data_IF_648327656442
#
_entry.id   IF_648327656442
#
_cell.length_a   1.000
_cell.length_b   1.000
_cell.length_c   1.000
_cell.angle_alpha   90.00
_cell.angle_beta   90.00
_cell.angle_gamma   90.00
#
_symmetry.space_group_name_H-M   'P 1'
#
loop_
_entity.id
_entity.type
_entity.pdbx_description
1 polymer ?
#
# COMPACT_ATOMS: atom_id res chain seq x y z
N UNK A 1 -5.98 34.55 32.39
CA UNK A 1 -5.77 34.89 31.06
C UNK A 1 -6.76 33.65 30.64
N UNK A 2 -7.81 34.36 29.52
CA UNK A 2 -8.57 33.41 28.44
C UNK A 2 -7.99 32.68 27.50
N UNK A 3 -7.48 31.51 27.85
CA UNK A 3 -6.87 30.61 26.67
C UNK A 3 -7.92 30.70 25.41
N UNK A 4 -7.73 31.09 24.55
CA UNK A 4 -8.54 30.95 23.00
C UNK A 4 -8.32 29.63 22.36
N UNK A 5 -9.35 28.55 21.90
CA UNK A 5 -9.19 27.40 21.06
C UNK A 5 -9.76 28.43 19.23
N UNK A 6 -9.22 27.82 18.10
CA UNK A 6 -9.79 28.22 17.55
C UNK A 6 -9.25 26.92 16.30
N UNK A 7 -10.57 26.41 15.97
CA UNK A 7 -10.52 24.96 15.42
C UNK A 7 -10.29 25.15 13.82
N UNK A 8 -9.37 24.76 12.61
CA UNK A 8 -9.14 25.04 11.12
C UNK A 8 -10.04 23.34 10.89
N UNK A 9 -11.28 23.61 10.73
CA UNK A 9 -11.94 22.51 10.24
C UNK A 9 -12.13 22.20 8.39
N UNK A 10 -11.35 21.63 8.03
CA UNK A 10 -11.59 21.08 6.37
C UNK A 10 -11.97 20.24 6.22
N UNK A 11 -13.42 20.43 5.46
CA UNK A 11 -13.91 19.27 5.24
C UNK A 11 -13.43 19.34 3.43
N UNK A 12 -13.28 17.79 3.32
CA UNK A 12 -13.15 17.28 2.16
C UNK A 12 -14.02 16.56 1.35
N UNK A 13 -15.46 16.25 2.23
CA UNK A 13 -16.34 15.62 1.20
C UNK A 13 -17.35 16.54 0.42
N UNK A 14 -17.99 15.97 -1.10
CA UNK A 14 -18.01 16.15 -1.76
C UNK A 14 -19.66 17.16 -1.64
N UNK A 15 -19.49 17.70 -0.64
CA UNK A 15 -21.10 18.87 -0.62
C UNK A 15 -20.88 19.64 0.39
N UNK A 16 -20.26 20.66 0.27
CA UNK A 16 -20.11 22.27 0.99
C UNK A 16 -18.28 22.17 1.17
N UNK A 17 -18.72 24.37 1.52
CA UNK A 17 -17.47 24.60 1.31
C UNK A 17 -16.50 24.35 2.74
N UNK A 18 -15.01 25.42 2.19
CA UNK A 18 -14.29 25.37 3.89
C UNK A 18 -14.99 26.52 4.53
N UNK A 19 -14.97 25.82 6.06
CA UNK A 19 -16.00 27.05 7.07
C UNK A 19 -15.01 26.91 8.24
N UNK A 20 -14.23 28.37 8.14
CA UNK A 20 -13.76 28.77 9.65
C UNK A 20 -14.56 28.84 10.86
N UNK A 21 -14.63 27.91 11.40
CA UNK A 21 -15.54 28.06 12.81
C UNK A 21 -14.64 28.19 14.13
N UNK A 22 -14.95 29.66 14.47
CA UNK A 22 -14.26 30.14 15.27
C UNK A 22 -15.45 29.47 16.83
N UNK A 23 -14.67 28.51 17.49
CA UNK A 23 -15.48 28.16 18.80
C UNK A 23 -15.09 28.54 19.72
N UNK A 24 -15.32 29.81 20.11
CA UNK A 24 -14.78 30.18 21.74
C UNK A 24 -15.69 29.94 22.72
N UNK A 25 -14.28 28.41 23.37
CA UNK A 25 -14.73 27.84 24.43
C UNK A 25 -14.23 28.70 25.82
N UNK A 26 -15.14 29.56 26.46
CA UNK A 26 -14.49 29.63 27.73
C UNK A 26 -14.26 28.56 28.44
N UNK A 27 -13.67 28.22 29.39
CA UNK A 27 -13.46 27.19 30.13
C UNK A 27 -12.26 27.97 31.36
N UNK A 28 -12.48 27.95 32.49
CA UNK A 28 -11.33 28.39 33.75
C UNK A 28 -10.17 26.85 33.60
N UNK A 29 -9.11 27.84 33.40
CA UNK A 29 -7.95 26.92 33.49
C UNK A 29 -7.93 25.73 35.02
N UNK A 30 -7.90 24.21 34.57
CA UNK A 30 -7.92 23.41 35.63
C UNK A 30 -6.29 22.33 35.11
N UNK A 31 -5.81 22.06 36.03
CA UNK A 31 -4.02 21.50 35.39
C UNK A 31 -4.68 20.12 35.41
N UNK A 32 -4.49 19.50 33.77
CA UNK A 32 -4.74 18.08 33.98
C UNK A 32 -3.09 17.71 33.97
N UNK A 33 -3.66 16.36 35.13
CA UNK A 33 -2.47 15.17 35.69
C UNK A 33 -3.33 14.35 34.54
N UNK A 34 -2.49 13.40 34.36
CA UNK A 34 -2.83 12.38 33.20
C UNK A 34 -4.15 11.56 34.11
N UNK A 35 -4.86 11.03 33.14
CA UNK A 35 -5.83 9.49 33.34
C UNK A 35 -7.01 10.26 32.88
N UNK A 36 -7.88 9.29 32.06
CA UNK A 36 -9.43 9.70 31.86
C UNK A 36 -10.30 10.50 31.69
N UNK A 37 -10.80 10.24 30.57
CA UNK A 37 -11.87 10.11 30.52
C UNK A 37 -12.68 9.92 28.48
N UNK A 38 -13.52 9.05 28.17
CA UNK A 38 -14.21 9.03 27.09
C UNK A 38 -15.07 9.92 27.01
N UNK A 39 -15.64 10.16 25.38
CA UNK A 39 -17.26 10.85 25.27
C UNK A 39 -17.28 11.84 25.11
N UNK A 40 -17.62 12.86 24.08
CA UNK A 40 -18.22 14.04 23.46
C UNK A 40 -18.92 13.97 22.53
N UNK A 41 -19.16 12.36 22.33
CA UNK A 41 -20.22 11.81 21.15
C UNK A 41 -21.66 11.58 21.47
N UNK A 42 -22.25 11.57 22.91
CA UNK A 42 -23.09 10.86 23.20
C UNK A 42 -24.37 11.96 23.80
N UNK A 43 -24.51 13.01 23.24
CA UNK A 43 -25.10 14.06 23.25
C UNK A 43 -26.06 14.38 21.86
N UNK A 44 -26.05 14.06 21.10
CA UNK A 44 -26.25 14.35 19.61
C UNK A 44 -27.43 13.46 19.22
N UNK A 45 -27.44 12.03 19.34
CA UNK A 45 -28.89 11.38 19.34
C UNK A 45 -29.45 10.59 20.58
N UNK A 46 -30.38 11.64 20.68
CA UNK A 46 -31.66 11.35 21.39
C UNK A 46 -33.07 12.13 20.98
N UNK A 47 -33.69 10.78 20.47
CA UNK A 47 -34.89 11.35 20.19
C UNK A 47 -35.81 10.38 19.44
N UNK A 48 -35.95 9.24 20.86
CA UNK A 48 -37.17 8.65 20.60
C UNK A 48 -39.01 9.28 20.52
N UNK A 49 -39.60 8.57 20.33
CA UNK A 49 -40.56 8.46 20.63
C UNK A 49 -41.74 7.09 21.04
N UNK A 50 -41.60 6.43 22.39
CA UNK A 50 -43.17 5.50 22.74
C UNK A 50 -43.61 4.17 22.26
N UNK A 51 -43.24 3.96 23.01
CA UNK A 51 -44.12 1.86 22.80
C UNK A 51 -45.54 2.26 22.77
N UNK A 52 -46.51 0.97 23.39
CA UNK A 52 -46.18 -0.47 23.32
C UNK A 52 -47.68 -1.38 22.60
N UNK A 53 -47.46 -2.12 21.86
CA UNK A 53 -48.77 -3.22 22.61
C UNK A 53 -48.45 -4.80 22.65
N UNK A 54 -49.12 -5.53 23.49
CA UNK A 54 -48.04 -6.63 23.69
C UNK A 54 -48.98 -7.98 23.29
N UNK A 55 -48.83 -9.53 24.02
CA UNK A 55 -49.64 -10.68 23.65
C UNK A 55 -49.70 -11.92 22.41
N UNK A 56 -48.93 -12.78 22.53
CA UNK A 56 -49.40 -14.19 23.55
C UNK A 56 -48.27 -15.20 23.37
N UNK A 57 -47.60 -15.85 24.54
CA UNK A 57 -47.86 -17.13 24.13
C UNK A 57 -48.43 -18.50 24.23
N UNK A 58 -48.67 -19.61 22.93
CA UNK A 58 -49.01 -20.68 23.88
C UNK A 58 -48.13 -21.90 23.30
N UNK A 59 -48.15 -22.61 24.37
CA UNK A 59 -47.35 -23.97 24.70
C UNK A 59 -48.79 -24.72 24.35
N UNK A 60 -48.45 -26.09 23.60
CA UNK A 60 -47.93 -27.38 24.48
C UNK A 60 -48.37 -28.48 23.05
N UNK A 61 -48.12 -29.66 23.79
CA UNK A 61 -46.74 -30.78 22.74
C UNK A 61 -48.26 -32.28 22.40
N UNK A 62 -47.20 -33.18 21.83
CA UNK A 62 -47.58 -34.89 22.15
C UNK A 62 -47.37 -35.53 20.93
N UNK A 63 -46.71 -36.11 20.66
CA UNK A 63 -46.15 -37.51 20.76
C UNK A 63 -47.28 -38.88 20.08
N UNK A 64 -46.13 -39.51 19.22
CA UNK A 64 -45.90 -40.88 18.86
C UNK A 64 -46.90 -41.90 18.18
N UNK A 65 -46.47 -43.41 17.86
CA UNK A 65 -45.27 -43.64 17.81
C UNK A 65 -45.61 -44.51 16.29
N UNK A 66 -44.40 -44.50 16.35
CA UNK A 66 -43.68 -46.23 15.62
C UNK A 66 -44.44 -47.03 14.01
N UNK A 67 -43.87 -47.08 13.19
CA UNK A 67 -43.71 -48.48 11.95
C UNK A 67 -42.10 -48.82 11.54
N UNK A 68 -42.00 -49.82 11.63
CA UNK A 68 -40.43 -50.30 11.26
C UNK A 68 -41.00 -50.94 10.38
N UNK A 69 -39.87 -50.86 9.46
CA UNK A 69 -39.60 -51.15 7.84
C UNK A 69 -37.85 -51.04 7.28
N UNK A 70 -37.40 -52.29 7.16
CA UNK A 70 -35.73 -52.83 7.03
C UNK A 70 -35.95 -52.87 5.89
N UNK A 71 -35.05 -52.03 4.90
CA UNK A 71 -34.35 -52.67 3.55
C UNK A 71 -33.36 -51.55 3.30
N UNK A 72 -32.28 -52.52 3.49
CA UNK A 72 -31.01 -52.21 2.81
C UNK A 72 -30.92 -52.39 1.59
N UNK A 73 -29.83 -51.32 0.85
CA UNK A 73 -29.27 -51.51 -0.43
C UNK A 73 -29.39 -49.88 -1.00
N UNK A 74 -28.14 -49.66 -0.92
CA UNK A 74 -27.29 -48.98 -2.05
C UNK A 74 -27.39 -47.41 -1.90
N UNK A 75 -26.55 -47.09 -1.13
CA UNK A 75 -25.81 -45.78 -1.19
C UNK A 75 -25.24 -45.88 -2.89
N UNK A 76 -25.68 -45.34 -3.68
CA UNK A 76 -24.87 -44.78 -5.02
C UNK A 76 -24.84 -43.35 -4.39
N UNK A 77 -23.49 -43.39 -4.03
CA UNK A 77 -23.13 -41.71 -4.19
C UNK A 77 -22.38 -41.97 -5.57
N UNK A 78 -23.26 -41.15 -6.31
CA UNK A 78 -22.90 -40.34 -7.58
C UNK A 78 -21.80 -38.98 -7.05
N UNK A 79 -20.68 -39.65 -6.24
CA UNK A 79 -19.80 -38.01 -6.49
C UNK A 79 -19.47 -38.10 -7.49
N UNK A 80 -19.86 -37.48 -8.52
CA UNK A 80 -19.68 -36.50 -9.34
C UNK A 80 -18.73 -35.89 -9.34
N UNK A 81 -17.46 -36.10 -9.10
CA UNK A 81 -16.27 -35.36 -9.30
C UNK A 81 -16.72 -34.07 -10.35
N UNK A 82 -17.75 -33.15 -10.29
CA UNK A 82 -17.34 -32.01 -10.71
C UNK A 82 -15.70 -31.09 -10.39
N UNK A 83 -14.93 -31.32 -10.92
CA UNK A 83 -13.59 -30.98 -11.08
C UNK A 83 -13.75 -30.08 -11.92
N UNK A 84 -14.60 -29.02 -11.41
CA UNK A 84 -14.92 -27.72 -11.91
C UNK A 84 -13.12 -27.42 -12.07
N UNK A 85 -12.15 -27.61 -13.25
CA UNK A 85 -10.45 -27.11 -13.17
C UNK A 85 -10.97 -25.41 -12.20
N UNK A 86 -10.76 -25.63 -10.94
CA UNK A 86 -11.17 -23.98 -10.57
C UNK A 86 -9.34 -23.39 -11.15
N UNK A 87 -9.61 -22.14 -11.64
CA UNK A 87 -8.83 -21.93 -12.20
C UNK A 87 -8.96 -20.62 -11.35
N UNK A 88 -7.43 -20.43 -11.10
CA UNK A 88 -7.14 -19.65 -10.03
C UNK A 88 -7.51 -18.15 -9.94
N UNK A 89 -8.27 -17.19 -9.22
CA UNK A 89 -8.66 -16.05 -9.58
C UNK A 89 -7.56 -15.01 -9.77
N UNK A 90 -7.49 -14.64 -10.94
CA UNK A 90 -6.45 -13.13 -11.52
C UNK A 90 -6.10 -12.28 -10.62
N UNK A 91 -5.35 -11.69 -10.14
CA UNK A 91 -5.20 -10.60 -9.01
C UNK A 91 -5.33 -9.51 -10.31
N UNK A 92 -6.04 -8.96 -10.36
CA UNK A 92 -5.86 -7.66 -11.28
C UNK A 92 -5.33 -6.05 -10.64
N UNK A 93 -3.66 -6.14 -10.55
CA UNK A 93 -3.14 -5.45 -10.14
C UNK A 93 -3.11 -3.82 -10.79
N UNK A 94 -3.84 -4.23 -11.99
CA UNK A 94 -3.97 -2.74 -13.13
C UNK A 94 -5.32 -2.28 -12.70
N UNK A 95 -6.19 -2.98 -12.45
CA UNK A 95 -7.57 -2.33 -12.02
C UNK A 95 -7.22 -1.98 -10.74
N UNK A 96 -6.62 -2.53 -10.14
CA UNK A 96 -6.80 -1.93 -8.56
C UNK A 96 -5.93 -0.50 -8.43
N UNK A 97 -4.53 -0.50 -9.23
CA UNK A 97 -3.69 0.87 -9.11
C UNK A 97 -4.83 2.40 -10.34
N UNK A 98 -5.31 1.19 -11.12
CA UNK A 98 -6.42 2.67 -11.18
C UNK A 98 -7.41 3.33 -10.69
N UNK A 99 -7.98 2.45 -9.55
CA UNK A 99 -8.69 2.81 -8.57
C UNK A 99 -8.25 3.73 -7.37
N UNK A 100 -7.08 3.19 -7.51
CA UNK A 100 -6.33 4.18 -6.26
C UNK A 100 -5.97 5.74 -7.30
N UNK A 101 -5.37 5.80 -8.04
CA UNK A 101 -5.17 6.57 -9.00
C UNK A 101 -6.74 7.96 -8.93
N UNK A 102 -7.28 7.10 -9.26
CA UNK A 102 -8.76 7.70 -9.02
C UNK A 102 -9.18 8.52 -7.35
N UNK A 103 -8.67 7.75 -6.54
CA UNK A 103 -8.54 8.06 -4.96
C UNK A 103 -7.43 9.34 -5.09
N UNK A 104 -6.22 9.11 -4.95
CA UNK A 104 -5.52 10.06 -5.44
C UNK A 104 -6.03 11.15 -6.17
N UNK A 105 -6.44 10.77 -7.54
CA UNK A 105 -6.36 12.22 -7.83
C UNK A 105 -7.87 13.39 -7.03
N UNK A 106 -8.59 12.40 -6.73
CA UNK A 106 -9.35 13.50 -5.83
C UNK A 106 -8.86 14.23 -4.36
N UNK A 107 -8.23 13.59 -3.92
CA UNK A 107 -7.47 13.80 -2.61
C UNK A 107 -6.36 15.63 -3.25
N UNK A 108 -5.87 14.94 -4.62
CA UNK A 108 -4.78 16.06 -4.69
C UNK A 108 -5.74 17.27 -5.66
N UNK A 109 -6.89 17.21 -5.93
CA UNK A 109 -7.99 18.45 -6.53
C UNK A 109 -8.67 18.73 -5.37
N UNK A 110 -8.60 18.18 -3.89
CA UNK A 110 -9.38 19.08 -2.66
C UNK A 110 -7.57 19.50 -2.37
N UNK A 111 -6.65 19.13 -2.01
CA UNK A 111 -5.66 19.68 -1.48
C UNK A 111 -4.86 21.23 -2.20
N UNK A 112 -5.99 21.01 -3.63
CA UNK A 112 -4.95 22.20 -4.63
C UNK A 112 -6.22 23.10 -4.42
N UNK A 113 -7.63 22.79 -4.44
CA UNK A 113 -8.51 24.05 -4.27
C UNK A 113 -8.29 24.43 -2.75
N UNK A 114 -8.14 23.90 -1.48
CA UNK A 114 -8.21 24.05 -0.54
C UNK A 114 -6.76 25.09 0.37
N UNK A 115 -5.93 24.74 -0.50
CA UNK A 115 -4.73 25.60 -0.08
C UNK A 115 -3.39 26.00 -1.27
N UNK A 116 -3.88 25.23 -2.25
CA UNK A 116 -2.90 25.87 -4.04
C UNK A 116 -1.58 25.03 -4.06
N UNK A 117 -1.61 24.34 -3.32
CA UNK A 117 -0.53 22.97 -3.55
C UNK A 117 -0.91 22.17 -4.39
N UNK A 118 0.21 21.84 -5.15
CA UNK A 118 0.19 20.75 -6.17
C UNK A 118 2.02 20.39 -6.19
N UNK A 119 1.39 18.80 -5.74
CA UNK A 119 3.08 18.06 -5.05
C UNK A 119 4.06 18.04 -6.45
N UNK A 120 4.96 17.74 -6.49
CA UNK A 120 5.78 17.53 -7.26
C UNK A 120 7.07 16.55 -6.86
N UNK A 121 7.27 15.57 -7.79
CA UNK A 121 7.86 14.41 -8.04
C UNK A 121 8.91 14.49 -8.80
N UNK A 122 10.27 14.57 -8.36
CA UNK A 122 11.49 14.25 -9.32
C UNK A 122 12.10 13.04 -9.66
N UNK A 123 12.20 12.82 -11.02
CA UNK A 123 12.72 11.92 -10.92
C UNK A 123 14.74 11.59 -12.02
N UNK A 124 15.03 10.95 -11.43
CA UNK A 124 16.26 11.00 -11.65
C UNK A 124 16.70 9.49 -12.53
N UNK A 125 17.27 9.52 -13.63
CA UNK A 125 17.24 8.32 -14.94
C UNK A 125 18.98 8.62 -15.26
N UNK A 126 19.41 7.57 -15.04
CA UNK A 126 20.60 7.31 -15.64
C UNK A 126 21.15 6.51 -16.79
N UNK A 127 21.21 6.90 -18.19
CA UNK A 127 21.65 6.19 -19.06
C UNK A 127 19.85 5.23 -19.59
N UNK A 128 20.17 4.64 -20.50
CA UNK A 128 19.07 4.64 -22.10
C UNK A 128 18.41 3.14 -21.91
N UNK A 129 18.58 2.60 -20.62
CA UNK A 129 17.96 1.14 -20.49
C UNK A 129 16.35 1.01 -21.26
N UNK A 130 16.19 0.31 -22.05
CA UNK A 130 15.13 0.35 -22.97
C UNK A 130 13.89 -0.22 -22.01
N UNK A 131 13.78 -1.00 -20.80
CA UNK A 131 13.39 -1.48 -19.71
C UNK A 131 12.48 -0.66 -19.04
N UNK A 132 13.82 0.85 -18.51
CA UNK A 132 13.48 1.43 -18.01
C UNK A 132 12.44 2.77 -18.97
N UNK A 133 12.77 3.07 -19.86
CA UNK A 133 12.14 4.05 -20.65
C UNK A 133 10.62 3.63 -20.75
N UNK A 134 10.52 2.60 -20.60
CA UNK A 134 8.76 2.59 -20.92
C UNK A 134 7.99 2.54 -18.84
N UNK A 135 8.94 2.05 -18.07
CA UNK A 135 8.90 2.47 -16.82
C UNK A 135 8.32 3.98 -16.37
N UNK A 136 9.41 4.69 -16.79
CA UNK A 136 9.78 6.15 -16.87
C UNK A 136 8.25 6.64 -17.44
N UNK A 137 7.93 6.26 -18.67
CA UNK A 137 7.05 7.23 -19.86
C UNK A 137 5.61 6.56 -18.59
N UNK A 138 5.71 5.80 -18.11
CA UNK A 138 4.39 4.86 -17.35
C UNK A 138 4.16 5.86 -15.91
N UNK A 139 5.27 5.90 -15.45
CA UNK A 139 5.50 6.84 -14.28
C UNK A 139 4.96 8.35 -14.74
N UNK A 140 5.38 8.94 -15.35
CA UNK A 140 5.07 10.24 -16.30
C UNK A 140 3.36 10.80 -16.67
N UNK A 141 3.03 9.70 -17.56
CA UNK A 141 1.26 9.50 -17.52
C UNK A 141 0.60 9.46 -16.29
N UNK A 142 1.13 8.67 -15.22
CA UNK A 142 0.53 8.37 -14.13
C UNK A 142 -0.10 9.75 -13.04
N UNK A 143 1.63 10.30 -13.35
CA UNK A 143 1.54 11.85 -12.37
C UNK A 143 0.57 12.68 -13.19
N UNK A 144 0.64 13.10 -14.63
CA UNK A 144 -0.11 13.91 -14.72
C UNK A 144 -1.33 13.72 -15.44
N UNK A 145 -2.01 12.17 -15.03
CA UNK A 145 -3.14 11.20 -14.94
C UNK A 145 -3.95 11.94 -13.51
N UNK A 146 -3.29 12.14 -12.22
CA UNK A 146 -3.27 12.50 -11.12
C UNK A 146 -2.99 14.21 -10.70
N UNK A 147 -2.64 14.71 -11.27
CA UNK A 147 -2.22 16.35 -11.18
C UNK A 147 -1.08 16.56 -10.33
N UNK A 148 0.06 15.61 -10.22
CA UNK A 148 1.15 15.55 -9.28
C UNK A 148 2.24 16.04 -10.81
N UNK A 149 3.06 17.09 -10.59
CA UNK A 149 3.91 17.69 -11.05
C UNK A 149 5.10 16.98 -11.40
N UNK A 150 5.55 16.18 -11.94
CA UNK A 150 6.76 15.40 -13.01
C UNK A 150 8.13 16.41 -12.85
N UNK A 151 9.00 16.35 -12.53
CA UNK A 151 10.18 16.67 -12.91
C UNK A 151 11.64 16.03 -13.16
N UNK A 152 12.04 15.79 -14.59
CA UNK A 152 13.32 14.74 -14.87
C UNK A 152 14.50 15.30 -15.07
N UNK A 153 15.11 14.88 -14.18
CA UNK A 153 16.93 14.69 -14.72
C UNK A 153 17.44 13.63 -15.34
N UNK A 154 17.54 13.54 -16.73
CA UNK A 154 18.07 12.26 -17.63
C UNK A 154 19.75 12.52 -17.78
N UNK A 155 20.44 11.36 -17.33
CA UNK A 155 22.16 12.08 -17.01
C UNK A 155 21.91 10.56 -18.13
N UNK A 156 23.29 10.67 -18.77
CA UNK A 156 24.00 9.56 -19.70
C UNK A 156 24.77 8.44 -18.74
N UNK A 157 24.41 7.78 -19.65
CA UNK A 157 25.31 6.19 -18.52
C UNK A 157 26.58 6.69 -18.16
N UNK A 158 27.57 7.58 -19.04
CA UNK A 158 28.79 7.83 -18.16
C UNK A 158 29.06 8.99 -17.49
N UNK A 159 27.81 9.59 -16.87
CA UNK A 159 28.05 10.56 -15.98
C UNK A 159 28.62 10.12 -14.67
N UNK A 160 29.47 10.71 -13.98
CA UNK A 160 29.93 10.68 -12.95
C UNK A 160 28.48 10.24 -11.81
N UNK A 161 28.83 9.75 -10.54
CA UNK A 161 28.26 9.84 -9.19
C UNK A 161 27.88 11.30 -8.72
N UNK A 162 28.84 12.17 -8.63
CA UNK A 162 28.91 13.34 -7.72
C UNK A 162 27.96 14.08 -8.97
N UNK A 163 27.49 14.27 -10.17
CA UNK A 163 26.60 14.73 -11.24
C UNK A 163 25.16 14.16 -10.37
N UNK A 164 24.86 12.97 -10.38
CA UNK A 164 23.59 12.41 -9.92
C UNK A 164 23.49 12.89 -8.24
N UNK A 165 24.43 13.44 -7.62
CA UNK A 165 24.18 13.73 -6.03
C UNK A 165 23.78 15.07 -6.43
N UNK A 166 24.48 15.60 -7.08
CA UNK A 166 24.41 17.71 -6.96
C UNK A 166 22.80 17.84 -7.79
N UNK A 167 22.10 16.72 -8.81
CA UNK A 167 20.88 16.82 -8.95
C UNK A 167 19.98 16.32 -7.81
N UNK A 168 20.23 15.25 -6.67
CA UNK A 168 19.90 14.91 -5.59
C UNK A 168 19.97 16.22 -4.53
N UNK A 169 20.97 17.07 -4.26
CA UNK A 169 21.27 18.15 -3.42
C UNK A 169 20.00 19.10 -3.97
N UNK A 170 20.10 19.62 -5.48
CA UNK A 170 19.12 20.41 -6.20
C UNK A 170 17.12 19.87 -5.59
N UNK A 171 17.05 18.48 -5.83
CA UNK A 171 15.93 18.91 -5.79
C UNK A 171 15.70 18.26 -3.97
N UNK A 172 16.80 18.07 -3.31
CA UNK A 172 15.97 17.93 -1.61
C UNK A 172 16.23 19.57 -1.19
N UNK A 173 16.77 20.07 -1.97
CA UNK A 173 16.77 21.84 -1.53
C UNK A 173 15.18 22.34 -1.81
N UNK A 174 14.84 22.27 -3.19
CA UNK A 174 13.89 22.28 -4.13
C UNK A 174 12.25 22.91 -3.10
N UNK A 175 11.91 23.57 -2.93
CA UNK A 175 10.25 23.50 -2.00
C UNK A 175 9.36 22.85 -3.07
N UNK A 176 9.12 23.04 -4.08
CA UNK A 176 8.49 22.61 -4.88
C UNK A 176 8.05 20.73 -5.11
N UNK A 177 9.44 20.17 -4.93
CA UNK A 177 9.55 18.73 -4.73
C UNK A 177 9.24 18.28 -3.56
N UNK A 178 8.54 17.42 -3.29
CA UNK A 178 8.31 16.47 -2.12
C UNK A 178 8.57 15.10 -2.32
N UNK A 179 8.74 14.82 -3.12
CA UNK A 179 8.84 13.18 -3.67
C UNK A 179 10.54 12.87 -4.84
N UNK A 180 11.51 12.68 -4.62
CA UNK A 180 12.54 12.07 -5.03
C UNK A 180 12.37 11.01 -5.21
N UNK A 181 12.50 10.06 -6.94
CA UNK A 181 13.01 8.79 -7.22
C UNK A 181 14.53 8.92 -8.04
N UNK A 182 15.14 8.05 -7.12
CA UNK A 182 16.46 7.91 -8.40
C UNK A 182 15.95 6.30 -8.97
N UNK A 183 16.13 6.44 -10.47
CA UNK A 183 15.77 4.88 -10.93
C UNK A 183 16.76 3.72 -10.95
N UNK A 184 16.56 2.66 -10.54
CA UNK A 184 17.67 1.63 -10.53
C UNK A 184 17.24 0.33 -11.65
N UNK A 185 18.08 -0.50 -11.90
CA UNK A 185 19.31 0.17 -11.34
C UNK A 185 20.44 0.80 -11.88
N UNK A 186 21.23 1.80 -11.51
CA UNK A 186 22.43 2.76 -11.62
C UNK A 186 23.44 1.77 -12.31
N UNK A 187 24.30 2.57 -13.22
CA UNK A 187 25.27 2.15 -13.43
C UNK A 187 26.66 1.32 -12.95
N UNK A 188 27.32 0.45 -13.11
CA UNK A 188 28.35 -0.35 -12.28
C UNK A 188 29.01 0.33 -11.66
N UNK A 189 29.72 1.48 -12.55
CA UNK A 189 30.64 2.48 -11.77
C UNK A 189 30.07 3.73 -10.69
N UNK A 190 28.80 3.38 -10.28
CA UNK A 190 28.06 4.24 -9.88
C UNK A 190 28.20 3.41 -8.30
N UNK A 191 27.96 4.24 -6.75
CA UNK A 191 28.03 3.44 -5.56
C UNK A 191 25.95 3.64 -5.19
N UNK A 192 25.66 3.12 -5.46
CA UNK A 192 24.16 2.91 -5.53
C UNK A 192 23.51 3.07 -4.07
N UNK A 193 24.30 2.43 -2.97
CA UNK A 193 23.97 2.91 -1.66
C UNK A 193 24.15 4.25 -1.20
N UNK A 194 25.77 4.93 -1.56
CA UNK A 194 25.70 6.71 -1.27
C UNK A 194 25.06 7.56 -2.15
N UNK A 195 24.11 7.17 -3.79
CA UNK A 195 23.09 8.13 -3.79
C UNK A 195 21.81 7.75 -3.69
N UNK A 196 21.72 6.54 -2.89
CA UNK A 196 20.26 6.38 -1.92
C UNK A 196 20.18 7.23 -1.13
N UNK A 197 21.02 7.23 -0.23
CA UNK A 197 21.22 7.93 1.38
C UNK A 197 21.27 9.27 1.30
N UNK A 198 21.69 9.90 -0.46
CA UNK A 198 22.01 11.52 -0.29
C UNK A 198 20.22 11.60 -0.27
N UNK A 199 19.12 11.10 -0.91
CA UNK A 199 17.94 11.19 -0.89
C UNK A 199 17.48 11.84 0.56
N UNK A 200 17.29 13.54 0.69
CA UNK A 200 16.43 13.45 2.60
C UNK A 200 15.10 12.30 2.99
N UNK A 201 14.84 12.19 3.70
CA UNK A 201 13.96 11.18 4.08
C UNK A 201 12.87 11.54 4.16
N UNK A 202 12.71 13.04 4.45
CA UNK A 202 11.20 13.31 3.90
C UNK A 202 10.91 13.34 2.99
N UNK A 203 12.02 12.77 1.50
CA UNK A 203 11.25 13.38 0.34
C UNK A 203 12.10 11.88 -0.34
N UNK A 204 11.67 10.79 0.18
CA UNK A 204 12.48 9.40 -0.19
C UNK A 204 11.00 8.94 -0.53
N UNK A 205 10.43 9.01 -1.31
CA UNK A 205 9.24 8.39 -1.36
C UNK A 205 9.01 6.97 -2.02
N UNK A 206 10.19 6.29 -2.62
CA UNK A 206 10.59 5.06 -3.25
C UNK A 206 10.91 4.57 -1.49
N UNK A 207 11.05 5.24 -0.60
CA UNK A 207 11.07 4.25 0.82
C UNK A 207 12.42 3.50 0.93
N UNK A 208 13.42 3.88 0.38
CA UNK A 208 14.61 2.77 0.31
C UNK A 208 15.63 3.50 1.95
N UNK A 209 15.87 4.65 2.29
CA UNK A 209 16.22 4.64 2.74
C UNK A 209 16.31 4.38 4.18
N UNK A 210 17.57 4.26 4.83
CA UNK A 210 17.92 3.14 5.66
C UNK A 210 16.97 3.42 7.06
N UNK A 211 16.27 4.60 7.61
CA UNK A 211 16.04 4.87 8.88
C UNK A 211 14.27 4.25 8.20
N UNK A 212 13.84 4.17 7.17
CA UNK A 212 12.67 3.61 6.72
C UNK A 212 12.32 2.69 6.77
N UNK A 213 13.28 1.25 6.35
CA UNK A 213 13.49 0.23 6.86
C UNK A 213 13.99 -0.16 8.32
N UNK A 214 14.72 0.88 8.60
CA UNK A 214 14.87 0.39 10.24
C UNK A 214 13.67 0.99 10.98
N UNK A 215 12.74 1.87 10.92
CA UNK A 215 11.38 1.74 11.50
C UNK A 215 10.54 0.84 11.30
N UNK A 216 10.44 0.26 9.66
CA UNK A 216 9.67 -0.82 9.55
C UNK A 216 9.81 -2.20 10.26
N UNK A 217 11.43 -2.45 10.72
CA UNK A 217 11.53 -3.45 11.29
C UNK A 217 11.41 -3.66 12.89
N UNK A 218 11.36 -2.21 13.38
CA UNK A 218 11.32 -2.19 14.97
C UNK A 218 9.75 -2.14 14.97
N UNK A 219 8.97 -2.47 16.50
CA UNK A 219 7.99 -2.80 16.95
C UNK A 219 7.70 -1.17 17.77
N UNK A 220 6.45 -0.84 17.45
CA UNK A 220 6.02 0.34 17.57
C UNK A 220 6.85 1.87 17.00
N UNK A 221 7.14 1.50 15.93
CA UNK A 221 7.82 2.90 15.41
C UNK A 221 7.20 2.53 13.91
N UNK A 222 6.90 3.39 13.08
CA UNK A 222 6.35 3.92 11.50
C UNK A 222 7.52 4.70 11.05
N UNK A 223 7.58 3.83 9.79
CA UNK A 223 8.25 4.66 8.82
C UNK A 223 7.78 5.89 8.06
N UNK A 224 8.58 6.71 7.45
CA UNK A 224 7.63 8.27 6.81
C UNK A 224 7.43 7.26 5.31
N UNK A 225 7.79 6.28 4.78
CA UNK A 225 7.55 5.58 3.46
C UNK A 225 7.85 4.45 3.66
N UNK A 226 7.08 3.62 3.37
CA UNK A 226 6.96 2.24 2.92
C UNK A 226 7.50 1.77 1.57
N UNK A 227 8.24 0.88 1.29
CA UNK A 227 9.14 0.80 -0.57
C UNK A 227 7.48 0.48 -1.16
N UNK A 228 7.75 1.42 -2.43
CA UNK A 228 6.56 1.14 -3.08
C UNK A 228 5.94 -0.64 -4.01
N UNK A 229 6.83 -1.34 -3.99
CA UNK A 229 6.75 -2.55 -4.45
C UNK A 229 5.81 -3.38 -3.56
N UNK A 230 6.68 -3.34 -2.20
CA UNK A 230 5.94 -4.48 -1.58
C UNK A 230 5.07 -3.50 -0.49
N UNK A 231 4.28 -2.28 -0.50
CA UNK A 231 2.84 -1.59 -0.52
C UNK A 231 2.41 -2.14 -1.28
N UNK A 232 2.70 -2.25 -2.34
CA UNK A 232 1.85 -2.90 -3.85
C UNK A 232 1.34 -4.01 -3.49
N UNK A 233 2.27 -5.08 -2.95
CA UNK A 233 1.71 -6.45 -2.86
C UNK A 233 1.05 -6.63 -1.67
N UNK A 234 1.23 -5.92 -0.67
CA UNK A 234 0.15 -5.70 0.42
C UNK A 234 -1.28 -4.64 0.25
N UNK A 235 -1.35 -4.53 -0.10
CA UNK A 235 -2.70 -3.30 -0.84
C UNK A 235 -2.90 -4.11 -1.84
N UNK A 236 -2.79 -5.08 -2.54
CA UNK A 236 -3.26 -6.50 -3.29
C UNK A 236 -3.85 -7.25 -2.24
N UNK A 237 -3.60 -7.61 -1.65
CA UNK A 237 -3.73 -8.60 -0.79
C UNK A 237 -5.21 -8.04 -0.20
N UNK A 238 -4.48 -6.93 1.01
CA UNK A 238 -5.96 -6.23 1.23
C UNK A 238 -7.74 -5.64 0.39
N UNK A 239 -6.93 -5.54 -0.80
CA UNK A 239 -8.30 -5.10 -1.18
C UNK A 239 -8.84 -6.46 -2.37
N UNK A 240 -8.50 -7.29 -2.05
CA UNK A 240 -9.05 -9.05 -2.43
C UNK A 240 -9.28 -9.61 -1.29
N UNK A 241 -9.25 -9.16 -0.22
CA UNK A 241 -9.39 -9.44 1.02
C UNK A 241 -9.03 -10.56 1.67
N UNK A 242 -7.76 -11.15 1.12
CA UNK A 242 -6.60 -12.55 1.85
C UNK A 242 -6.84 -11.47 2.84
N UNK A 243 -6.79 -12.24 3.77
CA UNK A 243 -6.66 -12.59 5.29
C UNK A 243 -4.82 -12.89 5.62
N UNK A 244 -3.63 -12.02 5.60
CA UNK A 244 -2.73 -11.83 6.45
C UNK A 244 -2.15 -12.36 7.30
N UNK A 245 -3.14 -12.18 8.85
CA UNK A 245 -3.14 -12.50 10.14
C UNK A 245 -2.94 -14.38 10.02
N UNK A 246 -2.31 -14.70 11.11
CA UNK A 246 -1.87 -15.89 11.07
C UNK A 246 -1.59 -16.95 10.01
N UNK A 247 -1.15 -16.77 8.84
CA UNK A 247 -1.08 -17.51 7.38
C UNK A 247 0.64 -17.60 7.85
N UNK A 248 0.66 -18.85 6.95
CA UNK A 248 2.58 -18.83 6.35
C UNK A 248 2.33 -18.48 5.04
N UNK A 249 3.41 -17.36 5.14
CA UNK A 249 3.79 -16.03 4.55
C UNK A 249 5.51 -16.90 3.77
N UNK A 250 5.41 -17.24 2.24
CA UNK A 250 6.73 -17.38 1.78
C UNK A 250 7.37 -15.97 1.32
N UNK A 251 8.46 -15.58 1.32
CA UNK A 251 8.63 -14.55 0.63
C UNK A 251 10.20 -15.08 -0.30
N UNK A 252 10.01 -15.59 -1.80
CA UNK A 252 11.38 -15.81 -2.55
C UNK A 252 12.03 -14.25 -2.96
N UNK A 253 12.92 -14.34 -2.46
CA UNK A 253 14.06 -13.16 -2.80
C UNK A 253 13.73 -12.27 -1.49
N UNK A 254 15.55 -12.01 -1.02
CA UNK A 254 15.84 -10.93 -0.37
C UNK A 254 16.90 -9.58 -0.45
N UNK A 255 16.05 -9.04 -1.39
CA UNK A 255 16.82 -7.92 -1.86
C UNK A 255 16.27 -6.63 -1.30
N UNK A 256 17.27 -5.55 -1.06
CA UNK A 256 16.50 -4.39 -0.14
C UNK A 256 15.10 -3.67 -0.25
N UNK A 257 15.51 -3.43 -1.85
CA UNK A 257 14.22 -3.02 -2.21
C UNK A 257 13.05 -3.91 -2.42
N UNK A 258 12.53 -4.99 -2.00
CA UNK A 258 11.43 -5.64 -2.51
C UNK A 258 11.29 -7.10 -1.27
N UNK A 259 12.63 -8.09 -1.43
CA UNK A 259 12.11 -9.02 -0.78
C UNK A 259 12.37 -9.12 0.79
N UNK A 260 12.96 -8.08 0.98
CA UNK A 260 13.31 -7.80 2.79
C UNK A 260 12.13 -6.99 3.40
N UNK A 261 11.58 -5.57 2.71
CA UNK A 261 10.57 -5.13 3.49
C UNK A 261 9.12 -5.77 3.20
N UNK A 262 8.88 -6.69 1.85
CA UNK A 262 7.77 -7.05 2.03
C UNK A 262 7.86 -8.22 3.20
N UNK A 263 8.67 -8.45 3.84
CA UNK A 263 8.78 -9.89 4.63
C UNK A 263 8.76 -9.38 6.04
N UNK A 264 8.78 -8.24 6.27
CA UNK A 264 8.43 -7.31 7.20
C UNK A 264 7.13 -6.50 7.70
N UNK A 265 6.74 -6.24 6.19
CA UNK A 265 5.53 -5.98 6.05
C UNK A 265 4.61 -6.75 6.80
N UNK A 266 4.45 -8.13 5.71
CA UNK A 266 3.60 -9.37 6.42
C UNK A 266 3.88 -9.63 7.74
N UNK A 267 4.95 -9.59 8.34
CA UNK A 267 5.54 -9.85 10.01
C UNK A 267 4.34 -9.23 10.67
N UNK A 268 4.42 -7.51 10.56
CA UNK A 268 3.84 -6.79 10.83
C UNK A 268 2.00 -6.84 11.03
N UNK A 269 1.79 -7.89 9.76
CA UNK A 269 0.18 -8.05 9.85
C UNK A 269 0.19 -9.81 10.17
N UNK A 270 0.96 -9.75 11.26
CA UNK A 270 0.78 -10.89 11.94
C UNK A 270 1.06 -12.71 11.45
N UNK A 271 1.65 -12.42 10.57
CA UNK A 271 2.02 -13.64 9.49
C UNK A 271 2.99 -14.13 10.01
N UNK A 272 3.30 -15.82 9.56
CA UNK A 272 4.62 -16.41 10.06
C UNK A 272 5.29 -16.03 8.57
N UNK A 273 6.12 -15.81 8.96
CA UNK A 273 7.04 -15.33 7.67
C UNK A 273 8.59 -16.31 7.11
N UNK A 274 8.58 -16.65 6.29
CA UNK A 274 9.76 -17.59 5.80
C UNK A 274 10.50 -17.45 4.70
N UNK A 275 11.88 -16.51 4.64
CA UNK A 275 12.47 -15.97 3.53
C UNK A 275 13.18 -17.14 2.81
N UNK A 276 13.10 -17.39 1.62
CA UNK A 276 13.94 -18.47 0.48
C UNK A 276 14.63 -17.59 -0.16
N UNK A 277 16.37 -17.81 -0.52
CA UNK A 277 17.06 -17.41 -1.51
C UNK A 277 18.11 -18.51 -1.72
N UNK A 278 18.62 -17.93 -2.75
CA UNK A 278 19.64 -19.05 -3.42
C UNK A 278 20.54 -19.73 -2.69
N UNK A 279 20.35 -20.02 -1.51
CA UNK A 279 21.72 -20.54 -0.65
C UNK A 279 20.51 -21.42 0.47
N UNK A 280 18.91 -21.38 0.32
CA UNK A 280 18.08 -21.98 1.18
C UNK A 280 17.67 -23.63 0.67
N UNK A 281 18.42 -24.08 1.34
CA UNK A 281 17.85 -25.83 0.97
C UNK A 281 16.56 -26.48 1.67
N UNK A 282 15.76 -27.47 0.41
CA UNK A 282 14.40 -27.49 0.37
C UNK A 282 13.39 -26.48 -0.04
N UNK A 283 13.85 -25.46 -0.80
CA UNK A 283 13.05 -24.40 -1.37
C UNK A 283 11.25 -24.75 -1.35
N UNK A 284 11.57 -25.98 -2.33
CA UNK A 284 10.34 -26.26 -2.62
C UNK A 284 9.17 -27.31 -1.65
N UNK A 285 9.74 -27.57 -0.45
CA UNK A 285 9.20 -27.99 0.30
C UNK A 285 8.69 -26.91 1.64
N UNK A 286 9.57 -26.11 1.51
CA UNK A 286 9.30 -24.59 2.26
C UNK A 286 7.81 -24.17 1.39
N UNK A 287 8.23 -23.22 0.49
CA UNK A 287 6.85 -22.82 -0.32
C UNK A 287 6.05 -23.42 -0.17
N UNK A 288 5.71 -24.89 -0.20
CA UNK A 288 4.47 -25.52 -0.28
C UNK A 288 4.06 -25.80 0.97
N UNK A 289 4.73 -25.56 2.15
CA UNK A 289 4.07 -24.93 3.13
C UNK A 289 3.10 -23.65 3.42
N UNK A 290 2.95 -22.60 2.47
CA UNK A 290 3.20 -21.27 2.06
C UNK A 290 1.00 -21.20 2.36
N UNK A 291 0.90 -20.08 2.91
CA UNK A 291 -0.57 -19.66 2.02
C UNK A 291 -0.81 -18.59 1.07
N UNK A 292 0.44 -17.95 1.46
CA UNK A 292 1.12 -16.92 0.79
C UNK A 292 2.36 -16.55 -0.08
N UNK A 293 2.68 -16.50 -1.30
CA UNK A 293 3.67 -17.05 -1.92
C UNK A 293 4.32 -15.15 -2.66
N UNK A 294 5.10 -14.60 -1.72
CA UNK A 294 5.56 -13.39 -2.78
C UNK A 294 6.84 -13.95 -3.33
N UNK A 295 7.12 -14.09 -4.56
CA UNK A 295 8.01 -14.38 -5.40
C UNK A 295 8.62 -12.94 -6.26
N UNK A 296 10.28 -12.34 -5.77
CA UNK A 296 10.90 -11.06 -5.89
C UNK A 296 12.06 -11.48 -6.20
N UNK A 297 12.50 -12.31 -7.00
CA UNK A 297 14.31 -13.09 -7.38
C UNK A 297 14.40 -12.73 -8.76
N UNK A 298 13.39 -12.51 -9.84
CA UNK A 298 14.17 -11.59 -11.30
C UNK A 298 14.66 -12.82 -11.80
N UNK A 299 13.57 -14.45 -12.19
CA UNK A 299 13.98 -15.30 -12.45
C UNK A 299 13.01 -15.71 -13.33
N UNK A 300 13.04 -15.90 -14.56
CA UNK A 300 11.58 -15.83 -15.62
C UNK A 300 11.20 -17.68 -15.36
N UNK A 301 9.68 -17.73 -14.80
CA UNK A 301 8.81 -19.08 -14.42
C UNK A 301 10.01 -19.99 -13.80
N UNK A 302 10.31 -19.64 -12.42
CA UNK A 302 11.31 -20.60 -11.21
C UNK A 302 9.84 -21.26 -10.55
N UNK A 303 9.24 -20.34 -10.13
CA UNK A 303 8.34 -21.35 -8.99
C UNK A 303 7.43 -22.25 -9.74
N UNK A 304 7.25 -23.10 -9.86
CA UNK A 304 6.55 -24.33 -10.99
C UNK A 304 5.41 -24.57 -10.08
N UNK A 305 4.26 -25.23 -10.47
CA UNK A 305 3.29 -25.65 -10.21
C UNK A 305 3.35 -26.63 -8.79
N UNK A 306 4.26 -27.23 -8.64
CA UNK A 306 4.91 -28.13 -7.53
C UNK A 306 5.21 -27.03 -6.33
N UNK A 307 5.64 -26.32 -6.56
CA UNK A 307 5.78 -25.14 -5.08
C UNK A 307 4.70 -24.75 -4.28
N UNK A 308 3.62 -24.99 -5.18
CA UNK A 308 2.70 -24.63 -4.32
C UNK A 308 1.54 -25.15 -3.54
N UNK A 309 1.67 -25.37 -2.73
CA UNK A 309 0.37 -25.25 -1.76
C UNK A 309 -1.33 -25.35 -2.46
N UNK A 310 -1.70 -26.08 -2.66
CA UNK A 310 -3.29 -26.27 -3.25
C UNK A 310 -3.99 -24.88 -2.18
N UNK A 311 -4.50 -23.75 -3.37
CA UNK A 311 -5.52 -22.54 -2.57
C UNK A 311 -4.42 -21.71 -2.06
N UNK A 312 -3.18 -21.73 -1.97
CA UNK A 312 -2.16 -20.49 -1.84
C UNK A 312 -2.93 -19.05 -2.64
N UNK A 313 -2.49 -18.04 -1.86
CA UNK A 313 -2.27 -16.67 -2.76
C UNK A 313 -0.86 -16.65 -3.56
N UNK A 314 -0.82 -15.38 -4.41
CA UNK A 314 0.56 -15.91 -5.24
C UNK A 314 0.56 -14.55 -5.41
N UNK A 315 1.59 -13.70 -5.28
CA UNK A 315 1.95 -12.38 -6.02
C UNK A 315 3.47 -12.78 -6.56
N UNK A 316 3.44 -12.13 -7.71
CA UNK A 316 4.46 -12.11 -8.65
C UNK A 316 4.63 -11.18 -9.12
N UNK A 317 5.80 -10.58 -8.38
CA UNK A 317 6.97 -9.43 -8.48
C UNK A 317 7.94 -9.41 -9.69
N UNK A 318 8.12 -10.23 -10.18
CA UNK A 318 9.60 -10.69 -10.83
C UNK A 318 8.88 -10.09 -12.40
N UNK A 319 9.71 -9.64 -13.28
CA UNK A 319 9.56 -8.63 -14.30
C UNK A 319 10.96 -8.86 -15.47
N UNK A 320 10.69 -9.94 -15.89
CA UNK A 320 11.63 -11.08 -16.80
C UNK A 320 11.67 -10.11 -18.20
N UNK A 321 12.29 -10.10 -18.60
CA UNK A 321 12.11 -9.90 -20.67
C UNK A 321 12.97 -11.17 -20.97
N UNK A 322 11.57 -11.75 -22.17
CA UNK A 322 12.24 -13.00 -22.67
C UNK A 322 12.03 -12.59 -24.16
N UNK A 323 12.75 -13.07 -24.96
CA UNK A 323 12.66 -13.07 -26.34
C UNK A 323 11.43 -14.05 -26.60
N UNK A 324 10.62 -12.97 -27.65
CA UNK A 324 9.43 -13.57 -28.37
C UNK A 324 9.38 -13.51 -29.82
N UNK A 325 9.96 -13.98 -30.88
CA UNK A 325 9.82 -13.49 -32.21
C UNK A 325 7.86 -13.25 -32.67
N UNK A 326 7.10 -13.25 -31.71
CA UNK A 326 5.88 -12.92 -32.13
C UNK A 326 5.24 -11.80 -31.40
N UNK A 327 6.27 -11.61 -30.47
CA UNK A 327 5.85 -10.34 -29.71
C UNK A 327 6.18 -9.12 -30.82
N UNK A 328 5.23 -7.86 -30.65
CA UNK A 328 5.93 -6.57 -31.84
C UNK A 328 7.25 -5.92 -31.15
N UNK A 329 7.16 -6.57 -30.33
CA UNK A 329 8.80 -5.90 -29.03
C UNK A 329 9.70 -6.72 -29.13
N UNK A 330 9.92 -7.66 -29.79
CA UNK A 330 10.96 -8.71 -30.12
C UNK A 330 11.05 -9.71 -28.68
N UNK A 331 10.52 -9.21 -27.60
CA UNK A 331 10.11 -9.85 -26.12
C UNK A 331 8.63 -9.18 -26.03
N UNK A 332 8.66 -10.56 -24.60
CA UNK A 332 7.49 -10.53 -23.24
C UNK A 332 8.30 -10.20 -21.86
N UNK A 333 7.49 -9.73 -21.07
CA UNK A 333 7.52 -9.71 -19.93
C UNK A 333 6.78 -11.20 -19.43
N UNK A 334 7.55 -11.55 -18.50
CA UNK A 334 7.13 -12.78 -17.59
C UNK A 334 7.52 -12.69 -16.41
N UNK A 335 7.12 -13.48 -15.17
CA UNK A 335 7.10 -13.54 -13.86
C UNK A 335 8.06 -14.24 -13.79
N UNK A 336 8.15 -14.42 -12.29
CA UNK A 336 9.06 -15.52 -11.56
C UNK A 336 8.34 -16.82 -11.62
N UNK A 337 6.95 -16.71 -11.71
CA UNK A 337 6.22 -17.68 -11.15
C UNK A 337 5.76 -17.83 -12.96
N UNK A 338 5.33 -19.28 -13.08
CA UNK A 338 4.94 -19.96 -14.42
C UNK A 338 3.80 -20.12 -13.96
N UNK A 339 2.86 -19.16 -14.31
CA UNK A 339 1.46 -18.78 -14.65
C UNK A 339 0.69 -19.61 -15.21
N UNK A 340 0.44 -20.44 -15.58
CA UNK A 340 -0.05 -21.64 -16.31
C UNK A 340 0.00 -22.81 -15.27
N UNK A 341 1.24 -23.40 -14.87
CA UNK A 341 0.94 -24.40 -13.86
C UNK A 341 0.28 -23.80 -12.51
N UNK A 342 0.82 -22.49 -12.27
CA UNK A 342 0.31 -22.09 -10.64
C UNK A 342 -1.54 -21.71 -10.63
N UNK A 343 -1.70 -21.41 -11.71
CA UNK A 343 -3.31 -20.94 -12.02
C UNK A 343 -4.29 -22.07 -11.92
N UNK A 344 -3.37 -23.52 -12.15
CA UNK A 344 -4.46 -24.86 -11.54
C UNK A 344 -4.03 -25.32 -10.24
N UNK A 345 -3.06 -24.32 -9.54
CA UNK A 345 -3.29 -24.90 -7.85
C UNK A 345 -3.73 -23.80 -6.89
N UNK A 346 -3.00 -22.87 -7.38
CA UNK A 346 -3.70 -21.03 -6.66
C UNK A 346 -5.03 -21.41 -6.41
N UNK A 347 -5.35 -20.65 -5.18
CA UNK A 347 -7.02 -20.04 -5.36
C UNK A 347 -6.72 -18.83 -5.86
N UNK A 348 -5.91 -17.48 -6.08
CA UNK A 348 -5.51 -16.59 -6.85
C UNK A 348 -3.94 -16.12 -6.98
N UNK A 349 -3.68 -15.42 -8.23
CA UNK A 349 -2.38 -15.23 -8.61
C UNK A 349 -2.38 -13.78 -9.61
N UNK A 350 -1.02 -13.28 -9.77
CA UNK A 350 -1.24 -12.00 -10.51
C UNK A 350 -0.59 -12.49 -11.58
N UNK A 351 -1.39 -11.86 -12.42
CA UNK A 351 -0.52 -11.74 -13.83
C UNK A 351 0.99 -11.46 -13.91
N UNK A 352 1.44 -11.17 -15.28
CA UNK A 352 3.17 -11.08 -15.19
C UNK A 352 2.84 -10.65 -16.48
N UNK A 353 2.45 -9.11 -17.66
CA UNK A 353 2.18 -7.80 -17.08
C UNK A 353 0.92 -7.86 -16.37
N UNK A 354 0.72 -6.54 -15.20
CA UNK A 354 -0.62 -6.47 -14.84
C UNK A 354 -0.92 -6.93 -13.23
N UNK A 355 -0.11 -7.20 -12.64
CA UNK A 355 0.04 -7.73 -11.54
C UNK A 355 0.44 -6.68 -10.60
N UNK A 356 2.08 -6.77 -10.51
CA UNK A 356 2.52 -5.89 -9.24
C UNK A 356 2.82 -4.34 -9.99
N UNK A 357 3.54 -4.70 -10.79
CA UNK A 357 4.32 -3.33 -11.92
C UNK A 357 3.34 -2.17 -11.63
N UNK A 358 1.97 -2.10 -12.12
CA UNK A 358 1.01 -0.95 -11.68
C UNK A 358 0.77 -0.20 -10.43
N UNK A 359 0.86 -1.56 -9.56
CA UNK A 359 0.64 -1.21 -8.05
C UNK A 359 1.89 -0.41 -7.40
N UNK A 360 3.20 -0.53 -7.97
CA UNK A 360 4.29 0.26 -7.82
C UNK A 360 4.31 1.45 -8.25
N UNK A 361 3.34 1.89 -9.09
CA UNK A 361 3.53 3.40 -9.72
C UNK A 361 2.44 4.14 -8.76
N UNK A 362 1.68 3.09 -8.84
CA UNK A 362 0.18 3.89 -7.68
C UNK A 362 0.89 3.82 -6.65
N UNK A 363 1.15 3.29 -5.91
CA UNK A 363 1.95 3.33 -4.64
C UNK A 363 3.09 4.77 -4.72
N UNK A 364 3.79 4.49 -5.41
CA UNK A 364 4.60 5.91 -5.93
C UNK A 364 3.98 7.10 -5.68
N UNK A 365 2.92 7.43 -6.26
CA UNK A 365 2.25 8.59 -6.34
C UNK A 365 1.15 8.81 -4.58
N UNK A 366 0.74 7.45 -4.03
CA UNK A 366 0.53 7.60 -2.71
C UNK A 366 1.56 8.35 -1.92
N UNK A 367 2.70 7.53 -2.05
CA UNK A 367 4.04 7.74 -1.14
C UNK A 367 4.27 9.69 -1.31
N UNK A 368 4.35 10.33 -2.64
CA UNK A 368 4.57 11.27 -3.23
C UNK A 368 3.21 12.40 -2.68
N UNK A 369 2.30 12.09 -2.38
CA UNK A 369 0.86 12.88 -1.64
C UNK A 369 0.91 12.94 -0.27
N UNK A 370 1.46 11.76 0.34
CA UNK A 370 2.14 11.70 1.91
C UNK A 370 2.95 12.56 1.94
N UNK A 371 4.24 12.59 1.33
CA UNK A 371 5.23 13.29 1.34
C UNK A 371 5.15 14.63 1.64
N UNK A 372 4.16 15.73 0.19
CA UNK A 372 3.53 16.67 0.20
C UNK A 372 3.00 16.87 1.35
N UNK A 373 2.05 16.32 1.65
CA UNK A 373 1.37 16.25 3.06
C UNK A 373 1.85 16.50 4.14
N UNK A 374 2.64 15.67 4.35
CA UNK A 374 4.06 16.11 5.78
C UNK A 374 4.32 16.96 6.01
N UNK A 375 4.83 17.96 4.31
CA UNK A 375 5.72 18.83 4.81
C UNK A 375 4.64 20.38 4.81
N UNK A 376 3.82 20.02 3.94
CA UNK A 376 2.88 21.55 4.79
C UNK A 376 2.78 21.53 6.03
N UNK A 377 1.89 20.50 6.73
CA UNK A 377 1.90 19.79 8.14
C UNK A 377 3.32 20.85 8.68
N UNK A 378 4.01 20.66 8.47
CA UNK A 378 5.48 21.01 8.64
C UNK A 378 6.02 21.82 9.06
N UNK A 379 5.63 22.39 7.95
CA UNK A 379 6.08 24.00 7.97
C UNK A 379 4.41 24.90 8.24
N UNK A 380 3.58 24.71 8.43
CA UNK A 380 2.62 25.16 9.07
C UNK A 380 2.91 24.83 10.95
N UNK A 381 3.53 23.91 11.36
CA UNK A 381 3.98 24.44 12.75
C UNK A 381 5.20 24.91 13.46
N UNK A 382 6.05 25.13 12.26
CA UNK A 382 7.22 26.37 11.94
C UNK A 382 6.35 27.27 12.13
N UNK A 383 5.53 27.63 11.75
CA UNK A 383 4.85 28.82 11.85
C UNK A 383 3.98 29.85 13.18
N UNK A 384 4.02 29.02 13.67
CA UNK A 384 3.15 29.24 15.44
C UNK A 384 4.28 30.23 16.00
N UNK A 385 3.44 30.89 16.92
CA UNK A 385 4.06 31.59 17.46
C UNK A 385 4.39 31.05 18.92
N UNK A 386 5.23 32.01 20.14
CA UNK A 386 5.37 31.15 21.31
C UNK A 386 4.09 31.44 22.19
N UNK A 387 3.71 30.50 22.66
CA UNK A 387 2.39 30.22 23.14
C UNK A 387 0.99 29.91 22.46
N UNK A 388 1.57 30.00 21.25
CA UNK A 388 0.45 29.02 19.94
C UNK A 388 1.05 27.66 20.27
N UNK A 389 -0.19 26.45 20.16
CA UNK A 389 0.23 25.59 19.86
C UNK A 389 -1.09 24.77 18.83
N UNK A 390 -0.58 23.91 17.79
CA UNK A 390 -1.70 23.20 17.19
C UNK A 390 -1.43 21.86 17.30
N UNK A 391 -2.69 21.45 17.25
CA UNK A 391 -3.06 19.71 17.35
C UNK A 391 -4.00 19.55 15.94
N UNK A 392 -3.52 18.56 15.40
CA UNK A 392 -3.76 17.69 14.45
C UNK A 392 -5.16 16.90 15.06
N UNK A 393 -6.66 17.14 14.93
CA UNK A 393 -7.20 16.43 15.75
C UNK A 393 -7.38 15.09 15.15
N UNK A 394 -7.49 15.42 13.78
CA UNK A 394 -8.09 13.98 12.75
C UNK A 394 -6.82 14.62 11.21
N UNK A 395 -6.88 13.67 10.73
CA UNK A 395 -6.09 13.42 9.43
C UNK A 395 -6.64 12.36 8.60
N UNK A 396 -7.96 11.97 7.95
CA UNK A 396 -8.49 11.15 7.21
C UNK A 396 -8.48 11.33 5.57
N UNK A 397 -9.25 10.81 4.91
CA UNK A 397 -9.32 10.50 3.74
C UNK A 397 -10.38 11.94 3.52
N UNK A 398 -11.81 12.09 4.69
CA UNK A 398 -12.62 13.20 4.67
C UNK A 398 -12.03 14.44 5.10
N UNK A 399 -11.49 14.50 6.24
CA UNK A 399 -10.96 15.95 6.99
C UNK A 399 -9.56 15.69 7.39
N UNK A 400 -9.31 17.08 7.54
CA UNK A 400 -8.20 17.80 8.18
C UNK A 400 -8.52 18.41 9.55
N UNK A 401 -8.77 18.17 10.18
CA UNK A 401 -9.06 19.37 11.67
C UNK A 401 -7.74 19.79 12.32
N UNK A 402 -7.41 20.76 12.34
CA UNK A 402 -6.22 21.04 12.94
C UNK A 402 -7.20 22.31 14.58
N UNK A 403 -7.08 22.24 15.50
CA UNK A 403 -6.95 23.07 16.20
C UNK A 403 -5.57 23.95 16.69
N UNK A 404 -5.93 25.21 16.93
CA UNK A 404 -5.03 26.54 17.20
C UNK A 404 -5.34 26.59 18.84
N UNK A 405 -4.80 26.32 19.77
CA UNK A 405 -4.82 26.46 21.20
C UNK A 405 -3.69 28.08 21.32
N UNK A 406 -4.59 29.18 21.24
CA UNK A 406 -3.51 30.46 21.83
C UNK A 406 -3.64 30.90 23.40
#
# INVERSE_FOLDING_TARGET
MASSSSILFIDFSPSSAVRLLHLRHRHPVVPYTASLLPSVWDQLTSASPSTPFPLTLHHQPLLSPLIFSQSVSIWLFYAASLTTEASAKVIDGKSVANRIKVEIRAELSRMKEAIGVTPGLAVILVGDRKDSATYVRNKKKACDSVGIISLEANLSEDSTEQEVLNYISDFNNDPSVHGILVLLPLPKHMNEQNILNAVRIEKDVDGFHPLNIGCLAMGGREPLFVPCTPKGCIELLHRYGFPIKGKKAVVIGRSNIVGMPVALLLQREDATVSIVHSRTNNTKEITRQADIIISAVGKPNMVRGSWIKPGAVIIDVGINSVEDSNSPQGYRLVGDVCFEEASKVASAVTPVPGGVGPMTIAMLLKNTLISARSTILNNTYGQLQPGESMCIIDWSEKYLIIEFLT
#
